data_IF_783883353377
#
_entry.id   IF_783883353377
#
_cell.length_a   1.000
_cell.length_b   1.000
_cell.length_c   1.000
_cell.angle_alpha   90.00
_cell.angle_beta   90.00
_cell.angle_gamma   90.00
#
_symmetry.space_group_name_H-M   'P 1'
#
loop_
_entity.id
_entity.type
_entity.pdbx_description
1 polymer ?
#
# COMPACT_ATOMS: atom_id res chain seq x y z
N UNK A 1 -23.38 7.52 -0.45
CA UNK A 1 -22.65 8.83 -0.22
C UNK A 1 -20.99 8.26 0.18
N UNK A 2 -19.89 8.27 -0.98
CA UNK A 2 -18.63 8.31 -0.57
C UNK A 2 -18.27 8.81 0.26
N UNK A 3 -17.52 8.27 1.30
CA UNK A 3 -16.38 9.60 1.93
C UNK A 3 -15.80 9.94 1.18
N UNK A 4 -15.03 11.14 1.76
CA UNK A 4 -13.97 11.59 1.84
C UNK A 4 -12.61 10.91 2.01
N UNK A 5 -11.86 10.11 0.83
CA UNK A 5 -10.45 9.48 0.91
C UNK A 5 -9.10 10.96 1.74
N UNK A 6 -8.92 9.67 2.49
CA UNK A 6 -7.85 11.13 3.21
C UNK A 6 -6.53 10.20 3.78
N UNK A 7 -5.57 10.64 3.78
CA UNK A 7 -3.93 10.30 3.76
C UNK A 7 -4.29 8.85 5.06
N UNK A 8 -5.00 9.17 6.23
CA UNK A 8 -5.15 8.41 7.46
C UNK A 8 -6.12 7.34 6.92
N UNK A 9 -6.60 7.33 6.43
CA UNK A 9 -7.56 6.08 5.42
C UNK A 9 -6.47 5.29 4.54
N UNK A 10 -5.77 5.75 4.03
CA UNK A 10 -5.20 4.81 3.05
C UNK A 10 -3.78 4.64 3.73
N UNK A 11 -3.58 4.96 5.01
CA UNK A 11 -2.70 4.87 5.62
C UNK A 11 -3.05 3.45 6.77
N UNK A 12 -3.96 3.53 7.21
CA UNK A 12 -4.89 2.28 8.09
C UNK A 12 -5.16 1.25 7.26
N UNK A 13 -5.50 1.37 5.48
CA UNK A 13 -5.32 0.40 4.71
C UNK A 13 -4.42 0.04 4.40
N UNK A 14 -2.84 0.45 4.81
CA UNK A 14 -1.93 -0.18 4.37
C UNK A 14 -1.39 -0.82 5.55
N UNK A 15 -1.33 -0.28 6.81
CA UNK A 15 -0.85 -0.96 7.73
C UNK A 15 -1.65 -2.32 8.26
N UNK A 16 -3.05 -2.35 8.08
CA UNK A 16 -3.54 -3.34 7.67
C UNK A 16 -3.48 -4.70 6.70
N UNK A 17 -2.90 -4.08 5.58
CA UNK A 17 -2.60 -4.98 4.34
C UNK A 17 -1.37 -5.28 5.11
N UNK A 18 -0.35 -4.35 5.55
CA UNK A 18 0.97 -5.31 5.71
C UNK A 18 1.05 -6.68 6.81
N UNK A 19 0.33 -5.87 8.23
CA UNK A 19 -0.10 -7.17 9.31
C UNK A 19 -0.83 -8.50 8.58
N UNK A 20 -1.79 -8.38 7.46
CA UNK A 20 -2.19 -9.29 6.70
C UNK A 20 -1.14 -10.20 5.85
N UNK A 21 -0.78 -9.28 5.01
CA UNK A 21 0.37 -9.97 4.53
C UNK A 21 1.57 -10.49 4.97
N UNK A 22 2.41 -10.13 6.03
CA UNK A 22 2.65 -10.91 6.95
C UNK A 22 2.57 -12.01 7.36
N UNK A 23 0.93 -12.48 7.75
CA UNK A 23 0.77 -13.74 7.87
C UNK A 23 0.08 -14.84 6.62
N UNK A 24 -0.15 -14.10 5.53
CA UNK A 24 0.02 -14.97 4.40
C UNK A 24 1.19 -15.40 3.96
N UNK A 25 2.23 -14.18 3.91
CA UNK A 25 4.10 -15.13 3.75
C UNK A 25 4.18 -16.13 4.68
N UNK A 26 3.99 -15.71 6.16
CA UNK A 26 4.28 -16.88 6.96
C UNK A 26 3.79 -18.56 7.04
N UNK A 27 2.28 -18.08 6.77
CA UNK A 27 1.33 -18.70 7.18
C UNK A 27 1.19 -19.70 5.68
N UNK A 28 1.23 -19.26 4.49
CA UNK A 28 0.87 -19.28 3.14
C UNK A 28 1.82 -20.04 2.30
N UNK A 29 2.87 -18.99 2.05
CA UNK A 29 4.15 -19.17 2.08
C UNK A 29 5.70 -20.10 2.68
N UNK A 30 5.02 -19.92 3.83
CA UNK A 30 6.23 -20.89 4.27
C UNK A 30 7.33 -19.77 5.08
N UNK A 31 6.70 -18.13 4.78
CA UNK A 31 7.84 -17.37 5.41
C UNK A 31 8.82 -16.80 4.11
N UNK A 32 8.36 -17.22 2.63
CA UNK A 32 9.00 -16.77 1.51
C UNK A 32 8.12 -15.64 0.95
N UNK A 33 9.44 -14.40 1.10
CA UNK A 33 8.87 -13.36 0.08
C UNK A 33 8.03 -13.43 -1.13
N UNK A 34 7.02 -12.72 -1.05
CA UNK A 34 5.83 -12.67 -2.25
C UNK A 34 6.61 -11.62 -2.97
N UNK A 35 6.43 -12.18 -4.43
CA UNK A 35 6.73 -11.81 -5.72
C UNK A 35 5.42 -10.91 -6.10
N UNK A 36 3.98 -11.46 -5.59
CA UNK A 36 3.07 -10.73 -6.03
C UNK A 36 2.48 -9.84 -4.65
N UNK A 37 3.36 -9.30 -4.28
CA UNK A 37 2.95 -8.39 -3.04
C UNK A 37 1.89 -7.70 -3.23
N UNK A 38 2.00 -6.70 -4.69
CA UNK A 38 1.70 -5.27 -4.80
C UNK A 38 -0.27 -5.93 -5.24
N UNK A 39 -0.26 -6.70 -5.79
CA UNK A 39 -1.60 -7.67 -6.15
C UNK A 39 -2.50 -8.30 -5.11
N UNK A 40 -1.91 -8.66 -4.15
CA UNK A 40 -1.93 -8.97 -2.72
C UNK A 40 -2.51 -7.86 -1.91
N UNK A 41 -1.72 -7.03 -1.88
CA UNK A 41 -1.98 -5.41 -1.13
C UNK A 41 -3.45 -4.92 -1.87
N UNK A 42 -2.84 -4.86 -3.19
CA UNK A 42 -4.48 -4.02 -3.55
C UNK A 42 -5.91 -4.75 -3.78
N UNK A 43 -5.39 -6.46 -3.35
CA UNK A 43 -6.81 -7.41 -2.88
C UNK A 43 -7.32 -6.76 -2.03
N UNK A 44 -6.47 -6.77 -1.16
CA UNK A 44 -6.75 -6.40 0.41
C UNK A 44 -7.44 -5.38 0.76
N UNK A 45 -6.51 -4.15 0.13
CA UNK A 45 -6.76 -3.03 0.28
C UNK A 45 -8.28 -2.20 -0.12
N UNK A 46 -8.69 -3.43 -1.36
CA UNK A 46 -9.54 -2.87 -2.38
C UNK A 46 -11.29 -3.09 -1.53
N UNK A 47 -11.49 -3.98 -0.73
CA UNK A 47 -12.10 -4.68 0.32
C UNK A 47 -12.27 -2.92 1.83
N UNK A 48 -10.62 -2.93 1.79
CA UNK A 48 -10.77 -1.95 2.76
C UNK A 48 -11.49 -0.60 2.68
N UNK A 49 -10.87 -0.46 1.10
CA UNK A 49 -11.21 1.16 0.45
C UNK A 49 -13.04 0.46 -0.21
N UNK A 50 -13.72 -0.50 -0.37
CA UNK A 50 -14.92 -0.40 -1.07
C UNK A 50 -15.75 0.54 -0.94
N UNK A 51 -16.18 1.49 0.45
CA UNK A 51 -16.86 2.51 0.30
C UNK A 51 -16.57 3.86 -0.15
N UNK A 52 -15.03 4.36 -0.60
CA UNK A 52 -14.32 4.91 -1.89
C UNK A 52 -14.38 5.17 -3.06
N UNK A 53 -14.95 3.74 -3.39
CA UNK A 53 -14.82 3.45 -5.03
C UNK A 53 -13.80 3.11 -5.56
N UNK A 54 -12.48 2.96 -4.87
CA UNK A 54 -11.37 2.32 -5.32
C UNK A 54 -10.98 0.99 -5.83
N UNK A 55 -11.06 0.68 -7.14
CA UNK A 55 -10.67 -0.63 -7.48
C UNK A 55 -9.43 -1.08 -7.25
N UNK A 56 -8.76 -2.51 -7.19
CA UNK A 56 -7.34 -3.41 -7.19
C UNK A 56 -6.56 -2.85 -8.34
N UNK A 57 -7.12 -2.53 -8.99
CA UNK A 57 -5.72 -2.34 -10.43
C UNK A 57 -5.69 -0.56 -9.93
N UNK A 58 -6.48 0.11 -9.57
CA UNK A 58 -6.11 1.30 -9.27
C UNK A 58 -5.03 1.31 -8.38
N UNK A 59 -5.03 0.29 -7.23
CA UNK A 59 -4.66 0.64 -5.68
C UNK A 59 -3.19 0.06 -6.44
N UNK A 60 -2.97 -1.04 -7.07
CA UNK A 60 -1.92 -1.90 -7.51
C UNK A 60 -1.05 -0.84 -8.22
N UNK A 61 -1.54 0.22 -9.38
CA UNK A 61 -0.25 1.03 -9.78
C UNK A 61 0.32 1.97 -8.88
N UNK A 62 -1.28 2.47 -8.14
CA UNK A 62 -0.38 3.46 -7.07
C UNK A 62 1.14 2.82 -6.22
N UNK A 63 0.39 1.50 -5.46
CA UNK A 63 1.36 0.85 -4.40
C UNK A 63 2.70 1.01 -5.51
N UNK A 64 2.96 -0.04 -6.64
CA UNK A 64 3.68 -0.16 -7.54
C UNK A 64 5.05 1.52 -7.81
N UNK A 65 4.34 2.12 -7.78
CA UNK A 65 4.70 3.79 -7.98
C UNK A 65 4.89 4.65 -6.62
N UNK A 66 4.48 4.03 -5.43
CA UNK A 66 5.33 4.91 -4.32
C UNK A 66 5.88 3.61 -3.76
N UNK A 67 6.30 2.46 -4.30
CA UNK A 67 7.72 1.95 -4.13
C UNK A 67 8.80 2.36 -5.10
N UNK A 68 8.58 2.58 -6.11
CA UNK A 68 9.58 3.25 -7.03
C UNK A 68 9.94 4.30 -6.51
N UNK A 69 9.37 5.04 -5.86
CA UNK A 69 9.61 6.56 -5.79
C UNK A 69 10.06 6.56 -4.74
N UNK A 70 9.35 5.65 -3.28
CA UNK A 70 10.27 5.50 -2.23
C UNK A 70 11.65 4.89 -1.95
N UNK A 71 11.83 4.55 -3.00
CA UNK A 71 13.10 3.43 -2.95
C UNK A 71 14.25 4.72 -3.68
N UNK A 72 13.48 5.60 -4.54
CA UNK A 72 14.65 6.67 -5.06
C UNK A 72 14.84 7.77 -4.00
N UNK A 73 14.20 7.68 -2.89
CA UNK A 73 14.14 8.45 -1.98
C UNK A 73 15.35 8.13 -0.99
N UNK A 74 15.22 6.75 -0.70
CA UNK A 74 15.80 5.77 0.13
C UNK A 74 17.75 6.33 -0.33
N UNK A 75 17.55 6.26 -2.37
CA UNK A 75 18.90 5.86 -3.02
C UNK A 75 19.42 7.22 -2.62
N UNK A 76 18.80 8.52 -2.64
CA UNK A 76 19.16 9.85 -2.36
C UNK A 76 19.51 10.30 -1.15
N UNK A 77 18.83 9.80 -0.16
CA UNK A 77 19.02 10.06 1.23
C UNK A 77 20.20 9.39 2.09
N UNK A 78 20.26 8.34 0.98
CA UNK A 78 21.43 7.16 1.49
C UNK A 78 20.87 6.48 3.21
N UNK A 79 19.79 6.77 3.33
CA UNK A 79 19.03 6.20 4.34
C UNK A 79 17.76 5.27 4.22
N UNK A 80 17.61 4.26 4.99
CA UNK A 80 16.46 3.47 5.25
C UNK A 80 15.20 4.14 5.65
N UNK A 81 14.08 4.16 5.12
CA UNK A 81 12.87 4.76 6.18
C UNK A 81 12.29 3.80 6.71
N UNK A 82 12.06 3.53 7.35
CA UNK A 82 11.37 2.41 8.67
C UNK A 82 10.00 3.29 8.49
N UNK A 83 9.23 4.30 8.59
CA UNK A 83 8.11 4.65 8.51
C UNK A 83 7.50 4.65 7.17
N UNK A 84 7.98 3.46 6.28
CA UNK A 84 7.33 3.10 5.07
C UNK A 84 5.87 3.93 4.61
N UNK A 85 4.87 2.91 5.40
CA UNK A 85 3.66 3.20 5.09
C UNK A 85 2.76 4.54 5.42
N UNK A 86 3.19 5.24 5.96
CA UNK A 86 3.31 6.88 6.46
C UNK A 86 3.66 7.26 4.76
N UNK A 87 4.69 7.52 4.58
CA UNK A 87 5.38 7.81 3.55
C UNK A 87 4.35 6.85 2.08
N UNK A 88 4.04 5.94 1.81
CA UNK A 88 2.83 5.67 0.77
C UNK A 88 1.67 6.09 0.82
N UNK A 89 1.58 6.33 2.08
CA UNK A 89 -0.49 7.09 2.30
C UNK A 89 0.23 8.45 1.77
N UNK A 90 0.58 9.20 1.95
CA UNK A 90 1.22 10.55 1.44
C UNK A 90 1.43 10.32 -0.44
N UNK A 91 2.03 10.09 -0.27
CA UNK A 91 2.65 9.84 -1.57
C UNK A 91 1.18 9.51 -3.02
N UNK A 92 0.91 8.16 -2.45
CA UNK A 92 -0.60 7.70 -2.72
C UNK A 92 -1.85 8.37 -2.46
N UNK A 93 -2.59 9.21 -1.55
CA UNK A 93 -3.45 9.82 -1.81
C UNK A 93 -3.56 10.62 -3.09
N UNK A 94 -2.22 11.81 -2.99
CA UNK A 94 -2.78 12.49 -4.59
C UNK A 94 -2.95 12.28 -5.77
N UNK A 95 -2.98 10.04 -5.30
CA UNK A 95 -2.73 9.85 -7.09
C UNK A 95 -4.70 9.11 -6.88
N UNK A 96 -5.38 8.90 -5.72
CA UNK A 96 -6.17 8.12 -5.76
C UNK A 96 -7.52 9.10 -5.76
N UNK A 97 -7.05 10.33 -5.58
CA UNK A 97 -8.53 11.63 -5.58
C UNK A 97 -8.24 12.28 -7.19
N UNK A 98 -8.04 11.47 -8.24
CA UNK A 98 -7.67 12.44 -9.54
C UNK A 98 -8.83 12.46 -9.76
#
# INVERSE_FOLDING_TARGET
MSSMLTETIVLDALERAAAAHGVHEAEELGGVYDEEWSSWYAAHMADALAEHGLDAEVLRTALEQAAAAHAAHEAETGAKDGDWPRWYAAYMTPLLTR
#
